data_IF_680720147966
#
_entry.id   IF_680720147966
#
_cell.length_a   1.000
_cell.length_b   1.000
_cell.length_c   1.000
_cell.angle_alpha   90.00
_cell.angle_beta   90.00
_cell.angle_gamma   90.00
#
_symmetry.space_group_name_H-M   'P 1'
#
loop_
_entity.id
_entity.type
_entity.pdbx_description
1 polymer ?
#
# COMPACT_ATOMS: atom_id res chain seq x y z
N UNK A 1 -35.34 49.99 43.21
CA UNK A 1 -35.59 48.72 43.21
C UNK A 1 -34.64 48.32 41.95
N UNK A 2 -34.17 47.36 42.76
CA UNK A 2 -32.86 46.32 41.63
C UNK A 2 -33.41 45.82 40.20
N UNK A 3 -32.87 45.91 38.85
CA UNK A 3 -32.19 45.02 38.61
C UNK A 3 -31.18 45.62 37.30
N UNK A 4 -29.51 45.64 37.31
CA UNK A 4 -28.56 45.50 36.19
C UNK A 4 -29.31 44.23 35.56
N UNK A 5 -29.02 44.29 33.82
CA UNK A 5 -27.69 43.52 33.27
C UNK A 5 -27.81 44.15 31.66
N UNK A 6 -27.19 43.91 31.54
CA UNK A 6 -26.08 43.74 29.82
C UNK A 6 -26.47 44.97 28.72
N UNK A 7 -25.96 45.71 27.98
CA UNK A 7 -24.79 46.03 27.25
C UNK A 7 -24.96 45.06 25.80
N UNK A 8 -25.01 45.60 25.34
CA UNK A 8 -24.64 46.70 24.05
C UNK A 8 -23.74 46.18 22.88
N UNK A 9 -24.36 46.19 21.92
CA UNK A 9 -23.16 46.50 20.49
C UNK A 9 -22.62 45.50 20.25
N UNK A 10 -23.00 44.45 18.66
CA UNK A 10 -22.06 44.02 18.16
C UNK A 10 -23.51 44.15 16.33
N UNK A 11 -22.50 44.91 15.32
CA UNK A 11 -21.92 45.07 14.77
C UNK A 11 -21.54 45.88 13.56
N UNK A 12 -20.79 46.47 13.35
CA UNK A 12 -20.28 47.19 12.17
C UNK A 12 -21.37 46.87 11.15
N UNK A 13 -22.00 47.91 10.17
CA UNK A 13 -22.20 47.96 8.97
C UNK A 13 -21.28 47.89 7.78
N UNK A 14 -20.47 47.16 7.60
CA UNK A 14 -19.72 47.45 5.83
C UNK A 14 -20.22 47.36 5.02
N UNK A 15 -19.68 47.96 4.17
CA UNK A 15 -20.44 48.69 2.71
C UNK A 15 -20.55 47.28 1.87
N UNK A 16 -21.18 47.31 0.47
CA UNK A 16 -21.11 46.57 -0.47
C UNK A 16 -20.80 47.39 -1.55
N UNK A 17 -19.52 47.01 -1.66
CA UNK A 17 -19.22 47.08 -3.13
C UNK A 17 -19.05 46.25 -3.96
N UNK A 18 -20.04 46.14 -5.23
CA UNK A 18 -19.70 45.49 -5.99
C UNK A 18 -18.99 46.21 -7.07
N UNK A 19 -17.23 45.53 -6.84
CA UNK A 19 -16.55 45.81 -7.60
C UNK A 19 -16.41 44.33 -9.20
N UNK A 20 -17.06 44.78 -10.37
CA UNK A 20 -16.96 43.60 -11.42
C UNK A 20 -15.44 43.69 -11.77
N UNK A 21 -14.85 42.75 -11.20
CA UNK A 21 -13.64 42.59 -11.51
C UNK A 21 -13.50 41.73 -12.75
N UNK A 22 -13.25 42.23 -13.82
CA UNK A 22 -13.22 41.88 -15.27
C UNK A 22 -12.13 40.68 -15.73
N UNK A 23 -12.81 40.33 -16.57
CA UNK A 23 -12.50 38.56 -16.48
C UNK A 23 -11.37 38.48 -17.12
N UNK A 24 -10.42 38.13 -16.41
CA UNK A 24 -8.83 37.72 -16.70
C UNK A 24 -9.16 35.87 -17.05
N UNK A 25 -9.18 35.81 -18.36
CA UNK A 25 -9.35 34.49 -18.87
C UNK A 25 -8.21 33.59 -18.16
N UNK A 26 -8.24 32.41 -17.58
CA UNK A 26 -7.69 31.31 -17.11
C UNK A 26 -7.36 30.58 -18.82
N UNK A 27 -5.91 31.03 -19.16
CA UNK A 27 -5.58 29.79 -20.10
C UNK A 27 -5.56 28.13 -19.52
N UNK A 28 -6.72 27.70 -19.50
CA UNK A 28 -6.51 26.25 -19.18
C UNK A 28 -5.64 25.13 -20.24
N UNK A 29 -4.35 25.31 -20.03
CA UNK A 29 -3.50 24.47 -20.79
C UNK A 29 -4.03 22.95 -20.47
N UNK A 30 -5.17 22.44 -21.59
CA UNK A 30 -5.87 21.13 -21.53
C UNK A 30 -4.82 20.31 -22.49
N UNK A 31 -4.02 19.42 -20.96
CA UNK A 31 -3.03 18.27 -21.37
C UNK A 31 -4.08 17.30 -22.30
N UNK A 32 -3.81 17.28 -23.50
CA UNK A 32 -4.64 16.32 -23.76
C UNK A 32 -4.37 15.18 -23.24
N UNK A 33 -5.48 14.44 -22.66
CA UNK A 33 -4.85 13.26 -21.79
C UNK A 33 -5.03 12.33 -23.16
N UNK A 34 -3.40 11.73 -24.60
CA UNK A 34 -3.84 10.53 -24.81
C UNK A 34 -4.30 9.39 -24.36
N UNK A 35 -5.31 8.99 -24.92
CA UNK A 35 -5.83 7.25 -24.22
C UNK A 35 -5.37 6.58 -24.32
N UNK A 36 -4.60 6.22 -22.77
CA UNK A 36 -3.28 4.78 -22.88
C UNK A 36 -4.76 3.54 -22.83
N UNK A 37 -4.36 3.28 -23.72
CA UNK A 37 -4.98 1.56 -24.08
C UNK A 37 -4.90 0.64 -23.13
N UNK A 38 -5.49 0.33 -22.29
CA UNK A 38 -5.16 -0.51 -21.41
C UNK A 38 -5.50 -1.71 -22.10
N UNK A 39 -4.16 -2.82 -22.02
CA UNK A 39 -4.07 -3.85 -22.57
C UNK A 39 -5.19 -4.87 -22.07
N UNK A 40 -6.06 -5.25 -22.72
CA UNK A 40 -6.92 -6.64 -22.29
C UNK A 40 -5.73 -7.49 -21.73
N UNK A 41 -6.21 -8.25 -20.33
CA UNK A 41 -5.71 -9.15 -19.47
C UNK A 41 -5.95 -10.10 -20.07
N UNK A 42 -4.82 -11.39 -20.91
CA UNK A 42 -5.47 -13.12 -21.05
C UNK A 42 -5.63 -13.52 -20.16
N UNK A 43 -7.24 -14.29 -20.37
CA UNK A 43 -7.30 -15.36 -19.50
C UNK A 43 -7.00 -15.98 -18.88
N UNK A 44 -6.67 -15.92 -17.14
CA UNK A 44 -5.90 -16.92 -16.45
C UNK A 44 -6.08 -18.22 -16.78
N UNK A 45 -4.51 -19.26 -17.08
CA UNK A 45 -4.97 -20.43 -17.20
C UNK A 45 -5.05 -21.00 -15.79
N UNK A 46 -5.99 -22.09 -15.95
CA UNK A 46 -5.71 -23.28 -14.69
C UNK A 46 -4.27 -23.66 -14.81
N UNK A 47 -3.76 -23.94 -13.37
CA UNK A 47 -2.94 -24.01 -13.09
C UNK A 47 -2.89 -25.30 -11.84
N UNK A 48 -2.02 -26.22 -10.82
CA UNK A 48 -2.35 -27.31 -10.31
C UNK A 48 -2.00 -26.44 -8.53
N UNK A 49 -3.14 -26.61 -7.89
CA UNK A 49 -2.60 -25.92 -6.83
C UNK A 49 -1.11 -26.70 -6.17
N UNK A 50 -0.27 -26.04 -5.45
CA UNK A 50 0.99 -26.55 -5.41
C UNK A 50 1.28 -26.04 -4.22
N UNK A 51 1.74 -26.68 -2.95
CA UNK A 51 2.66 -26.52 -1.68
C UNK A 51 3.67 -25.83 -2.13
N UNK A 52 4.34 -25.20 -1.12
CA UNK A 52 6.00 -24.59 -0.58
C UNK A 52 6.82 -25.71 -1.61
N UNK A 53 6.76 -26.82 -1.40
CA UNK A 53 7.71 -28.40 -1.43
C UNK A 53 8.99 -28.09 -0.93
N UNK A 54 8.65 -27.37 0.25
CA UNK A 54 10.27 -27.51 1.14
C UNK A 54 10.70 -29.23 0.98
N UNK A 55 12.54 -28.84 0.72
CA UNK A 55 13.34 -29.73 0.61
C UNK A 55 14.45 -29.92 1.27
N UNK A 56 14.83 -30.50 2.03
CA UNK A 56 16.35 -30.27 2.68
C UNK A 56 17.40 -31.76 2.51
N UNK A 57 18.67 -31.42 2.50
CA UNK A 57 19.40 -32.37 1.55
C UNK A 57 20.45 -32.17 2.43
N UNK A 58 21.22 -33.29 3.00
CA UNK A 58 22.70 -33.09 3.74
C UNK A 58 23.36 -33.22 2.66
N UNK A 59 24.23 -31.98 2.92
CA UNK A 59 25.78 -32.19 2.40
C UNK A 59 26.88 -32.67 2.71
N UNK A 60 26.88 -33.15 3.83
CA UNK A 60 27.94 -33.70 4.59
C UNK A 60 28.17 -32.51 5.85
N UNK A 61 28.89 -33.10 6.80
CA UNK A 61 30.08 -31.88 7.80
C UNK A 61 28.70 -31.00 7.84
N UNK A 62 27.77 -31.24 8.50
CA UNK A 62 26.56 -30.66 9.60
C UNK A 62 25.78 -29.47 9.00
N UNK A 63 26.43 -29.88 7.54
CA UNK A 63 25.43 -28.89 6.40
C UNK A 63 24.50 -28.63 5.66
N UNK A 64 23.07 -28.51 5.70
CA UNK A 64 22.07 -28.71 4.92
C UNK A 64 21.96 -27.75 3.95
N UNK A 65 21.60 -28.16 2.62
CA UNK A 65 20.62 -27.52 1.74
C UNK A 65 19.56 -27.51 1.90
N UNK A 66 18.56 -26.31 1.94
CA UNK A 66 17.27 -26.28 1.95
C UNK A 66 16.62 -25.43 0.68
N UNK A 67 15.72 -26.24 -0.14
CA UNK A 67 15.07 -25.30 -1.60
C UNK A 67 13.67 -25.58 -0.85
N UNK A 68 12.74 -24.67 -1.84
CA UNK A 68 11.73 -24.68 -2.15
C UNK A 68 10.98 -23.88 -3.29
N UNK A 69 9.58 -23.79 -3.46
CA UNK A 69 9.41 -23.48 -4.91
C UNK A 69 8.92 -21.70 -4.48
N UNK A 70 8.91 -20.90 -5.57
CA UNK A 70 8.58 -20.02 -5.94
C UNK A 70 7.55 -20.10 -6.54
N UNK A 71 5.87 -19.83 -6.20
CA UNK A 71 4.72 -19.68 -6.83
C UNK A 71 4.79 -18.97 -7.72
N UNK A 72 3.69 -19.17 -8.74
CA UNK A 72 3.05 -18.21 -9.75
C UNK A 72 2.24 -17.29 -9.12
N UNK A 73 1.24 -17.46 -8.06
CA UNK A 73 0.66 -16.86 -7.32
C UNK A 73 1.58 -15.90 -6.19
N UNK A 74 3.00 -16.02 -5.82
CA UNK A 74 3.00 -15.12 -5.09
C UNK A 74 3.99 -13.54 -5.18
N UNK A 75 3.51 -12.77 -4.43
CA UNK A 75 4.19 -11.24 -4.97
C UNK A 75 5.58 -11.40 -5.04
N UNK A 76 5.75 -9.84 -6.08
CA UNK A 76 7.12 -9.91 -6.12
C UNK A 76 8.02 -9.84 -5.05
N UNK A 77 7.25 -8.68 -3.71
CA UNK A 77 8.41 -8.40 -3.08
C UNK A 77 8.24 -9.59 -1.32
N UNK A 78 7.63 -10.49 -1.85
CA UNK A 78 7.60 -11.93 -0.61
C UNK A 78 8.76 -12.56 -0.30
N UNK A 79 9.30 -12.72 0.90
CA UNK A 79 10.51 -12.96 1.65
C UNK A 79 9.88 -14.06 2.65
N UNK A 80 11.16 -14.71 2.78
CA UNK A 80 10.93 -15.93 3.44
C UNK A 80 11.99 -16.45 4.82
N UNK A 81 11.00 -16.51 5.93
CA UNK A 81 11.78 -17.07 7.34
C UNK A 81 12.27 -18.93 7.44
N UNK A 82 13.52 -18.95 7.27
CA UNK A 82 13.38 -20.55 7.42
C UNK A 82 13.92 -20.48 8.57
N UNK A 83 12.86 -21.93 9.32
CA UNK A 83 12.97 -22.27 10.41
C UNK A 83 13.49 -23.93 10.77
N UNK A 84 14.56 -24.34 11.82
CA UNK A 84 14.79 -25.38 11.96
C UNK A 84 14.64 -26.21 13.28
N UNK A 85 13.59 -27.12 13.29
CA UNK A 85 13.42 -28.02 14.61
C UNK A 85 14.78 -29.13 14.90
N UNK A 86 15.03 -29.33 15.69
CA UNK A 86 15.70 -30.74 16.21
C UNK A 86 15.13 -31.35 17.01
N UNK A 87 15.13 -32.91 16.34
CA UNK A 87 14.22 -33.90 17.26
C UNK A 87 12.74 -33.23 17.41
N UNK A 88 12.00 -32.64 16.97
CA UNK A 88 10.66 -32.29 17.18
C UNK A 88 10.84 -31.53 17.79
N UNK A 89 11.64 -30.63 18.49
CA UNK A 89 11.66 -29.40 19.53
C UNK A 89 11.25 -28.26 18.83
N UNK A 90 11.05 -27.15 19.55
CA UNK A 90 10.65 -26.08 19.26
C UNK A 90 11.52 -24.92 18.04
N UNK A 91 10.76 -24.69 17.08
CA UNK A 91 11.95 -24.01 15.77
C UNK A 91 12.30 -23.12 16.36
N UNK A 92 13.70 -22.99 15.87
CA UNK A 92 14.45 -21.85 15.78
C UNK A 92 14.77 -21.16 14.90
N UNK A 93 14.30 -19.51 14.32
CA UNK A 93 14.50 -19.23 13.35
C UNK A 93 16.54 -19.28 12.75
N UNK A 94 16.35 -19.27 11.65
CA UNK A 94 17.96 -19.05 11.24
C UNK A 94 18.39 -18.11 10.43
N UNK A 95 17.69 -17.23 9.63
CA UNK A 95 17.81 -16.32 9.21
C UNK A 95 17.70 -14.76 9.97
N UNK A 96 18.30 -13.84 9.75
CA UNK A 96 18.26 -12.46 11.14
C UNK A 96 17.21 -11.68 10.14
N UNK A 97 16.80 -11.51 8.66
CA UNK A 97 15.96 -10.90 7.45
C UNK A 97 15.35 -12.12 6.68
N UNK A 98 14.25 -12.02 6.89
CA UNK A 98 13.46 -12.75 5.78
C UNK A 98 14.23 -11.99 4.02
#
# INVERSE_FOLDING_TARGET
MSLRRHRRRSGTGFALGVERLESRQALAVDAAALPVATAAALPARQVEYLTRGVNAISTGSSRVYVNWRMLGTDPAAIAFNVYRSTDGGTPVKRNTSP
#
